data_IF_175535816900
#
_entry.id   IF_175535816900
#
_cell.length_a   1.000
_cell.length_b   1.000
_cell.length_c   1.000
_cell.angle_alpha   90.00
_cell.angle_beta   90.00
_cell.angle_gamma   90.00
#
_symmetry.space_group_name_H-M   'P 1'
#
loop_
_entity.id
_entity.type
_entity.pdbx_description
1 polymer ?
#
# COMPACT_ATOMS: atom_id res chain seq x y z
N UNK A 1 5.71 -1.70 -7.22
CA UNK A 1 7.23 -1.29 -7.16
C UNK A 1 7.61 -1.37 -5.76
N UNK A 2 7.41 -1.41 -4.72
CA UNK A 2 7.88 -1.13 -3.71
C UNK A 2 8.52 -2.92 -3.02
N UNK A 3 7.59 -3.51 -3.35
CA UNK A 3 8.49 -5.06 -3.07
C UNK A 3 9.69 -5.33 -3.85
N UNK A 4 9.59 -5.04 -5.47
CA UNK A 4 10.68 -4.96 -6.11
C UNK A 4 11.64 -4.67 -5.42
N UNK A 5 11.55 -3.57 -5.50
CA UNK A 5 12.72 -2.30 -4.58
C UNK A 5 13.03 -2.95 -3.51
N UNK A 6 12.13 -3.59 -2.54
CA UNK A 6 12.78 -4.01 -1.08
C UNK A 6 13.44 -5.46 -1.76
N UNK A 7 13.46 -6.30 -2.57
CA UNK A 7 13.86 -7.18 -2.87
C UNK A 7 15.64 -6.88 -3.80
N UNK A 8 15.48 -5.81 -4.36
CA UNK A 8 17.00 -5.23 -5.18
C UNK A 8 17.46 -4.68 -3.55
N UNK A 9 16.85 -4.08 -2.89
CA UNK A 9 18.02 -3.31 -1.94
C UNK A 9 18.53 -4.61 -1.06
N UNK A 10 17.34 -5.97 -0.94
CA UNK A 10 18.20 -7.04 -0.20
C UNK A 10 18.50 -7.41 -0.51
N UNK A 11 18.35 -7.90 -1.83
CA UNK A 11 20.02 -8.43 -3.02
C UNK A 11 21.35 -8.19 -2.57
N UNK A 12 20.96 -6.60 -2.71
CA UNK A 12 22.73 -5.63 -2.91
C UNK A 12 23.22 -5.68 -1.55
N UNK A 13 22.33 -5.65 -0.64
CA UNK A 13 22.91 -5.68 1.00
C UNK A 13 23.08 -7.21 1.25
N UNK A 14 22.98 -7.99 0.84
CA UNK A 14 23.26 -9.60 0.80
C UNK A 14 24.93 -9.74 0.29
N UNK A 15 24.78 -9.07 -1.22
CA UNK A 15 25.83 -9.17 -1.55
C UNK A 15 26.96 -8.37 -1.49
N UNK A 16 26.95 -7.00 -0.92
CA UNK A 16 27.71 -6.54 -0.37
C UNK A 16 28.43 -7.42 1.36
N UNK A 17 27.49 -7.79 2.14
CA UNK A 17 28.01 -8.50 3.17
C UNK A 17 28.78 -9.46 2.90
N UNK A 18 28.32 -10.38 1.84
CA UNK A 18 29.25 -11.69 1.50
C UNK A 18 30.28 -10.90 0.53
N UNK A 19 30.76 -9.76 0.41
CA UNK A 19 32.42 -9.36 -0.11
C UNK A 19 32.75 -8.68 0.51
N UNK A 20 32.35 -7.99 1.93
CA UNK A 20 33.14 -6.95 2.89
C UNK A 20 32.92 -7.78 4.33
N UNK A 21 34.66 -8.60 4.15
CA UNK A 21 34.88 -8.83 5.58
C UNK A 21 34.68 -7.51 6.54
N UNK A 22 33.37 -7.37 7.28
CA UNK A 22 33.29 -6.61 8.32
C UNK A 22 33.17 -4.89 7.58
N UNK A 23 31.96 -4.33 7.41
CA UNK A 23 31.51 -2.73 7.29
C UNK A 23 31.56 -2.92 9.13
N UNK A 24 32.75 -2.06 9.30
CA UNK A 24 33.24 -2.09 10.57
C UNK A 24 32.66 -1.55 12.27
N UNK A 25 31.98 -2.70 12.58
CA UNK A 25 31.17 -2.44 13.99
C UNK A 25 29.45 -3.16 13.71
N UNK A 26 29.30 -3.21 12.58
CA UNK A 26 27.90 -3.65 12.51
C UNK A 26 27.68 -5.05 12.11
N UNK A 27 26.96 -5.93 13.02
CA UNK A 27 26.19 -6.84 12.23
C UNK A 27 25.98 -7.62 11.05
N UNK A 28 25.89 -8.67 10.11
CA UNK A 28 25.07 -8.39 9.04
C UNK A 28 23.44 -8.38 9.57
N UNK A 29 22.42 -8.26 8.43
CA UNK A 29 21.06 -8.34 8.26
C UNK A 29 20.49 -9.39 9.10
N UNK A 30 19.89 -9.70 10.15
CA UNK A 30 19.39 -11.03 10.69
C UNK A 30 17.89 -11.22 9.68
N UNK A 31 17.88 -12.34 9.69
CA UNK A 31 16.16 -12.84 8.83
C UNK A 31 15.15 -12.19 9.45
N UNK A 32 15.48 -11.96 10.96
CA UNK A 32 14.24 -11.25 11.31
C UNK A 32 14.21 -9.75 11.60
N UNK A 33 15.52 -8.84 11.09
CA UNK A 33 15.21 -7.51 10.81
C UNK A 33 14.57 -7.52 9.36
N UNK A 34 15.32 -8.45 8.40
CA UNK A 34 14.42 -8.46 7.11
C UNK A 34 12.90 -8.60 6.85
N UNK A 35 12.41 -9.59 7.91
CA UNK A 35 11.46 -9.84 7.89
C UNK A 35 10.39 -8.72 8.46
N UNK A 36 10.64 -7.91 9.49
CA UNK A 36 10.36 -6.76 10.02
C UNK A 36 10.26 -5.40 8.84
N UNK A 37 11.52 -5.09 8.21
CA UNK A 37 11.48 -4.13 7.18
C UNK A 37 10.31 -4.91 6.35
N UNK A 38 10.15 -5.97 5.68
CA UNK A 38 9.21 -6.32 4.49
C UNK A 38 8.31 -6.39 5.30
N UNK A 39 7.58 -6.71 6.05
CA UNK A 39 6.46 -6.23 6.28
C UNK A 39 6.09 -4.84 6.85
N UNK A 40 6.96 -4.23 7.68
CA UNK A 40 6.58 -2.22 7.67
C UNK A 40 6.64 -1.56 5.92
N UNK A 41 7.57 -2.25 5.14
CA UNK A 41 7.59 -1.64 4.11
C UNK A 41 6.57 -1.76 2.96
N UNK A 42 6.47 -3.00 2.86
CA UNK A 42 5.54 -3.66 1.71
C UNK A 42 4.60 -4.24 1.82
N UNK A 43 4.23 -4.93 3.34
CA UNK A 43 2.93 -5.36 3.56
C UNK A 43 1.90 -4.30 4.34
N UNK A 44 2.52 -4.09 5.25
CA UNK A 44 1.75 -2.40 5.18
C UNK A 44 0.99 -1.52 4.57
N UNK A 45 2.08 -1.35 4.00
CA UNK A 45 1.40 -0.17 2.71
C UNK A 45 0.40 -0.79 1.83
N UNK A 46 0.58 -2.07 1.44
CA UNK A 46 -0.31 -2.70 0.30
C UNK A 46 -1.70 -2.75 1.12
N UNK A 47 -1.45 -2.92 2.20
CA UNK A 47 -2.63 -2.92 2.97
C UNK A 47 -3.70 -1.52 3.00
N UNK A 48 -2.93 -0.61 3.62
CA UNK A 48 -4.02 0.48 3.88
C UNK A 48 -3.93 1.11 2.51
N UNK A 49 -3.36 0.90 0.84
CA UNK A 49 -3.35 0.74 0.07
C UNK A 49 -5.29 0.02 -0.19
N UNK A 50 -5.19 -0.84 -0.39
CA UNK A 50 -6.79 -1.67 -0.68
C UNK A 50 -7.40 -1.24 0.12
N UNK A 51 -7.14 -0.48 1.65
CA UNK A 51 -8.30 -0.41 2.72
C UNK A 51 -8.74 1.12 1.90
N UNK A 52 -8.00 1.68 1.25
CA UNK A 52 -8.21 3.13 0.84
C UNK A 52 -8.91 3.17 -0.35
N UNK A 53 -8.16 2.05 -0.86
CA UNK A 53 -9.15 1.91 -2.47
C UNK A 53 -10.91 1.45 -1.77
N UNK A 54 -10.97 0.70 -1.02
CA UNK A 54 -12.37 -0.20 -0.88
C UNK A 54 -13.16 0.93 -0.55
N UNK A 55 -12.59 1.43 0.10
CA UNK A 55 -13.47 2.96 1.08
C UNK A 55 -13.78 3.83 -0.07
N UNK A 56 -12.46 4.28 -0.74
CA UNK A 56 -12.97 4.77 -2.00
C UNK A 56 -14.50 4.37 -3.25
N UNK A 57 -14.06 3.22 -3.50
CA UNK A 57 -15.48 2.85 -3.85
C UNK A 57 -16.56 2.91 -3.06
N UNK A 58 -16.78 2.03 -2.11
CA UNK A 58 -18.01 2.42 -1.20
C UNK A 58 -18.18 3.87 -1.19
N UNK A 59 -17.77 4.71 -1.39
CA UNK A 59 -18.04 6.33 -1.04
C UNK A 59 -18.63 6.90 -2.18
N UNK A 60 -17.86 6.36 -3.16
CA UNK A 60 -18.44 6.50 -4.46
C UNK A 60 -20.02 5.88 -4.93
N UNK A 61 -20.19 4.95 -4.67
CA UNK A 61 -21.18 4.34 -4.86
C UNK A 61 -22.36 4.87 -4.04
N UNK A 62 -22.25 5.39 -2.87
CA UNK A 62 -22.95 5.66 -1.86
C UNK A 62 -23.16 7.38 -2.41
N UNK A 63 -22.45 7.85 -3.15
CA UNK A 63 -22.64 9.21 -3.72
C UNK A 63 -23.35 9.51 -5.13
N UNK A 64 -23.30 8.39 -6.11
CA UNK A 64 -23.74 8.01 -7.30
C UNK A 64 -25.67 7.54 -6.62
N UNK A 65 -25.94 6.54 -5.67
CA UNK A 65 -27.24 6.91 -5.15
C UNK A 65 -27.71 7.79 -4.76
N UNK A 66 -27.17 8.37 -3.97
CA UNK A 66 -27.26 9.84 -3.74
C UNK A 66 -27.92 11.30 -4.41
N UNK A 67 -27.52 10.96 -5.74
CA UNK A 67 -27.20 11.77 -7.09
C UNK A 67 -28.42 11.30 -7.56
N UNK A 68 -28.81 9.57 -7.64
CA UNK A 68 -29.70 9.33 -8.15
C UNK A 68 -30.81 9.52 -7.39
N UNK A 69 -31.37 9.86 -6.53
CA UNK A 69 -32.45 9.56 -5.37
C UNK A 69 -32.50 11.09 -5.53
N UNK A 70 -31.70 12.33 -5.52
CA UNK A 70 -31.44 13.39 -5.98
C UNK A 70 -32.28 14.02 -7.16
N UNK A 71 -31.77 13.59 -8.26
CA UNK A 71 -32.58 13.71 -9.71
C UNK A 71 -33.97 13.00 -9.51
N UNK A 72 -34.37 11.72 -9.54
CA UNK A 72 -35.59 11.18 -9.21
C UNK A 72 -36.40 11.98 -8.62
N UNK A 73 -35.85 12.66 -7.53
CA UNK A 73 -36.77 13.74 -6.35
C UNK A 73 -37.03 15.14 -7.87
N UNK A 74 -35.98 15.42 -8.46
CA UNK A 74 -36.23 16.61 -9.65
C UNK A 74 -37.03 16.34 -10.19
N UNK A 75 -37.15 14.88 -10.86
CA UNK A 75 -37.96 15.00 -11.44
C UNK A 75 -39.67 14.94 -11.41
N UNK A 76 -39.57 14.02 -10.16
CA UNK A 76 -41.36 14.60 -9.45
C UNK A 76 -41.26 15.88 -9.17
N UNK A 77 -40.60 16.59 -9.04
CA UNK A 77 -41.23 18.11 -8.81
C UNK A 77 -41.09 19.16 -9.27
N UNK A 78 -40.86 18.58 -10.83
CA UNK A 78 -40.85 19.83 -11.75
C UNK A 78 -42.57 19.38 -12.44
N UNK A 79 -43.45 20.70 -12.52
CA UNK A 79 -44.92 20.40 -12.82
C UNK A 79 -44.73 20.47 -14.38
N UNK A 80 -45.04 19.96 -15.36
CA UNK A 80 -45.84 20.58 -16.19
C UNK A 80 -46.80 21.82 -16.74
#
# INVERSE_FOLDING_TARGET
MLAHAFLAVSTVLARTAATADSVEGLIPLTLNEIRRLYIRLVVEPARTAVDTEAWSRWRRQHQYRAQQAHYQRQSDQEPN
#
